data_IF_310573640080
#
_entry.id   IF_310573640080
#
_cell.length_a   1.000
_cell.length_b   1.000
_cell.length_c   1.000
_cell.angle_alpha   90.00
_cell.angle_beta   90.00
_cell.angle_gamma   90.00
#
_symmetry.space_group_name_H-M   'P 1'
#
loop_
_entity.id
_entity.type
_entity.pdbx_description
1 polymer ?
#
# COMPACT_ATOMS: atom_id res chain seq x y z
N UNK A 1 11.76 -6.34 -15.48
CA UNK A 1 10.70 -5.00 -16.03
C UNK A 1 10.45 -5.23 -17.62
N UNK A 2 10.48 -5.03 -18.29
CA UNK A 2 10.39 -5.07 -19.77
C UNK A 2 9.70 -3.92 -20.40
N UNK A 3 9.56 -3.35 -21.45
CA UNK A 3 8.52 -2.30 -22.52
C UNK A 3 7.65 -2.09 -22.96
N UNK A 4 7.02 -3.55 -22.64
CA UNK A 4 5.45 -4.32 -23.19
C UNK A 4 4.39 -3.46 -22.43
N UNK A 5 4.57 -2.50 -21.15
CA UNK A 5 3.39 -2.26 -20.09
C UNK A 5 4.08 -1.08 -19.87
N UNK A 6 5.08 -0.69 -19.69
CA UNK A 6 5.93 0.69 -19.04
C UNK A 6 6.70 1.60 -20.16
N UNK A 7 6.23 2.50 -20.39
CA UNK A 7 6.40 3.64 -21.73
C UNK A 7 7.71 4.63 -20.45
N UNK A 8 7.94 3.68 -19.61
CA UNK A 8 8.89 5.06 -18.65
C UNK A 8 10.24 4.69 -18.62
N UNK A 9 10.13 2.55 -18.72
CA UNK A 9 11.25 2.14 -18.90
C UNK A 9 12.70 2.69 -19.83
N UNK A 10 13.71 2.99 -19.58
CA UNK A 10 14.83 3.00 -20.27
C UNK A 10 16.40 2.35 -19.79
N UNK A 11 17.16 1.61 -20.93
CA UNK A 11 18.38 1.02 -20.80
C UNK A 11 19.48 1.64 -20.89
N UNK A 12 20.60 1.89 -20.27
CA UNK A 12 21.79 1.55 -20.51
C UNK A 12 22.43 1.18 -21.85
N UNK A 13 23.66 1.82 -22.12
CA UNK A 13 24.42 0.81 -23.13
C UNK A 13 24.74 -0.63 -22.48
N UNK A 14 24.75 -0.76 -21.20
CA UNK A 14 25.09 -2.27 -20.73
C UNK A 14 23.69 -2.91 -20.46
N UNK A 15 22.30 -2.46 -20.93
CA UNK A 15 21.32 -3.09 -20.88
C UNK A 15 20.81 -3.37 -19.02
N UNK A 16 20.92 -2.65 -18.36
CA UNK A 16 20.64 -1.90 -17.12
C UNK A 16 19.59 -0.64 -17.04
N UNK A 17 18.46 -1.06 -16.36
CA UNK A 17 17.56 -0.24 -16.19
C UNK A 17 17.07 0.59 -15.34
N UNK A 18 16.57 1.88 -15.90
CA UNK A 18 16.81 3.26 -15.33
C UNK A 18 16.18 2.67 -13.77
N UNK A 19 15.22 2.04 -13.32
CA UNK A 19 14.76 1.75 -12.02
C UNK A 19 15.98 0.72 -10.97
N UNK A 20 17.15 0.62 -11.67
CA UNK A 20 17.93 -0.11 -11.10
C UNK A 20 19.05 1.08 -10.10
N UNK A 21 18.90 1.98 -11.37
CA UNK A 21 19.32 3.78 -10.35
C UNK A 21 18.73 4.16 -9.33
N UNK A 22 17.61 4.01 -9.60
CA UNK A 22 16.83 4.86 -8.83
C UNK A 22 16.46 3.97 -7.74
N UNK A 23 16.12 2.85 -7.36
CA UNK A 23 16.58 1.88 -6.44
C UNK A 23 17.49 1.78 -5.74
N UNK A 24 18.61 1.92 -6.13
CA UNK A 24 19.93 2.74 -5.91
C UNK A 24 20.30 3.49 -5.32
N UNK A 25 19.58 4.45 -5.64
CA UNK A 25 19.55 5.88 -4.77
C UNK A 25 18.11 5.92 -3.79
N UNK A 26 17.44 5.15 -3.61
CA UNK A 26 16.85 5.60 -2.59
C UNK A 26 16.79 4.20 -1.36
N UNK A 27 17.75 3.54 -2.11
CA UNK A 27 18.12 2.47 -0.81
C UNK A 27 19.02 3.28 -0.05
N UNK A 28 19.90 3.86 -1.07
CA UNK A 28 21.32 4.93 -0.28
C UNK A 28 20.28 6.00 0.63
N UNK A 29 19.69 6.38 0.34
CA UNK A 29 18.85 7.51 0.98
C UNK A 29 18.18 6.89 2.57
N UNK A 30 17.70 5.86 2.46
CA UNK A 30 16.45 5.24 3.25
C UNK A 30 16.42 4.20 3.80
N UNK A 31 17.78 2.85 3.73
CA UNK A 31 18.10 2.13 4.31
C UNK A 31 19.30 2.24 4.92
N UNK A 32 18.87 2.10 6.40
CA UNK A 32 19.80 2.11 7.46
C UNK A 32 19.77 0.59 8.20
N UNK A 33 20.97 0.01 7.72
CA UNK A 33 21.09 -1.62 8.40
C UNK A 33 22.24 -1.84 9.02
N UNK A 34 23.20 -0.69 9.39
CA UNK A 34 24.41 -0.83 9.99
C UNK A 34 24.41 -0.26 11.21
N UNK A 35 25.29 -0.26 12.05
CA UNK A 35 25.60 -0.36 13.41
C UNK A 35 25.12 1.35 14.02
N UNK A 36 25.49 2.45 12.37
CA UNK A 36 24.71 3.84 13.23
C UNK A 36 22.82 3.79 12.97
N UNK A 37 22.45 3.17 11.71
CA UNK A 37 21.06 2.69 11.74
C UNK A 37 20.36 1.91 12.96
N UNK A 38 21.37 0.94 13.63
CA UNK A 38 20.98 -0.02 14.87
C UNK A 38 20.64 1.52 15.88
N UNK A 39 21.49 2.09 15.84
CA UNK A 39 21.55 2.85 17.35
C UNK A 39 20.51 4.48 16.96
N UNK A 40 20.42 4.57 15.55
CA UNK A 40 19.24 5.43 15.12
C UNK A 40 17.67 4.92 15.53
N UNK A 41 17.63 3.81 15.06
CA UNK A 41 16.25 2.65 15.50
C UNK A 41 16.84 2.54 17.08
N UNK A 42 16.95 2.70 17.70
CA UNK A 42 16.92 2.35 19.23
C UNK A 42 16.37 3.65 19.80
N UNK A 43 17.40 4.74 19.31
CA UNK A 43 17.19 6.12 19.99
C UNK A 43 15.31 6.62 19.39
N UNK A 44 15.47 5.97 18.43
CA UNK A 44 13.34 6.21 17.88
C UNK A 44 12.33 5.30 19.12
N UNK A 45 13.42 4.65 19.42
CA UNK A 45 12.00 3.62 19.93
C UNK A 45 12.08 4.02 21.10
N UNK A 46 13.08 4.35 21.98
CA UNK A 46 13.32 5.36 23.28
C UNK A 46 12.00 6.37 23.31
N UNK A 47 12.40 7.25 21.92
CA UNK A 47 11.61 8.43 21.56
C UNK A 47 9.99 8.18 21.55
N UNK A 48 9.45 7.04 20.83
CA UNK A 48 8.46 6.95 21.04
C UNK A 48 7.71 6.31 22.14
N UNK A 49 8.40 5.94 22.98
CA UNK A 49 7.78 4.98 24.82
C UNK A 49 7.91 6.24 25.12
N UNK A 50 8.82 7.20 25.52
CA UNK A 50 8.73 8.53 25.69
C UNK A 50 7.35 8.86 25.95
N UNK A 51 7.11 9.09 24.44
CA UNK A 51 6.02 9.75 23.93
C UNK A 51 4.73 9.09 24.23
N UNK A 52 4.82 8.25 24.60
CA UNK A 52 3.68 7.02 25.06
C UNK A 52 3.29 6.76 26.46
N UNK A 53 4.83 7.56 27.63
CA UNK A 53 4.28 7.24 28.50
C UNK A 53 2.93 8.08 29.34
N UNK A 54 2.22 7.14 29.99
CA UNK A 54 0.87 7.18 31.01
C UNK A 54 -0.57 7.14 29.90
N UNK A 55 0.05 6.52 28.38
CA UNK A 55 -1.13 6.10 27.79
C UNK A 55 -0.84 4.72 27.91
N UNK A 56 -1.94 4.15 27.04
CA UNK A 56 -2.09 2.69 26.98
C UNK A 56 -1.21 1.66 25.76
N UNK A 57 -1.06 2.73 25.09
CA UNK A 57 -0.17 2.63 23.85
C UNK A 57 0.67 3.57 23.53
N UNK A 58 2.04 3.35 22.99
CA UNK A 58 2.98 4.04 22.39
C UNK A 58 2.73 4.47 21.08
N UNK A 59 2.24 3.59 20.40
CA UNK A 59 2.23 4.07 19.16
C UNK A 59 1.03 3.05 18.11
N UNK A 60 0.88 3.36 16.96
CA UNK A 60 -0.36 2.86 16.08
C UNK A 60 0.60 2.13 15.06
N UNK A 61 -0.16 0.79 14.55
CA UNK A 61 0.49 0.02 13.49
C UNK A 61 -0.53 -0.59 12.90
N UNK A 62 -0.36 -0.53 11.58
CA UNK A 62 -1.56 -1.16 10.24
C UNK A 62 -1.05 -2.60 10.45
N UNK A 63 -2.29 -3.55 10.88
CA UNK A 63 -1.62 -5.32 10.60
C UNK A 63 -2.78 -5.59 9.47
N UNK A 64 -2.22 -6.57 8.48
CA UNK A 64 -3.00 -6.92 7.31
C UNK A 64 -2.74 -8.28 7.57
N UNK A 65 -1.87 -8.99 8.21
CA UNK A 65 -2.12 -10.68 8.12
C UNK A 65 -0.63 -11.00 7.15
N UNK A 66 -0.10 -9.67 6.23
CA UNK A 66 0.63 -9.87 5.28
C UNK A 66 2.04 -9.78 5.91
N UNK A 67 2.97 -10.06 5.23
CA UNK A 67 4.64 -10.92 5.29
C UNK A 67 4.92 -9.48 6.16
N UNK A 68 5.28 -8.30 5.39
CA UNK A 68 5.56 -7.30 5.91
C UNK A 68 5.14 -6.53 7.55
N UNK A 69 3.36 -6.29 7.70
CA UNK A 69 3.01 -6.03 8.91
C UNK A 69 3.69 -7.26 9.70
N UNK A 70 3.43 -8.24 9.28
CA UNK A 70 3.39 -8.99 10.68
C UNK A 70 4.87 -9.06 11.14
N UNK A 71 6.43 -8.95 10.17
CA UNK A 71 7.22 -8.71 10.66
C UNK A 71 8.08 -7.37 11.74
N UNK A 72 6.69 -6.44 11.02
CA UNK A 72 6.75 -5.14 11.76
C UNK A 72 6.24 -5.42 12.88
N UNK A 73 5.12 -6.20 13.44
CA UNK A 73 4.75 -6.41 14.78
C UNK A 73 5.95 -7.63 15.71
N UNK A 74 6.22 -8.24 15.32
CA UNK A 74 7.41 -9.31 15.89
C UNK A 74 8.26 -8.13 15.98
N UNK A 75 8.95 -6.97 15.51
CA UNK A 75 10.10 -5.94 15.65
C UNK A 75 9.65 -5.11 16.88
N UNK A 76 8.35 -4.92 16.88
CA UNK A 76 7.69 -3.87 17.69
C UNK A 76 7.42 -4.68 19.37
N UNK A 77 7.28 -6.18 18.95
CA UNK A 77 7.61 -6.44 20.27
C UNK A 77 9.18 -7.22 20.86
N UNK A 78 10.03 -7.19 20.16
CA UNK A 78 11.47 -7.55 20.64
C UNK A 78 12.07 -5.67 21.30
N UNK A 79 11.83 -5.01 20.78
CA UNK A 79 11.51 -3.64 21.27
C UNK A 79 11.05 -3.51 22.54
N UNK A 80 10.31 -4.02 23.08
CA UNK A 80 9.65 -3.93 23.86
C UNK A 80 8.57 -2.36 23.78
N UNK A 81 7.84 -2.29 22.72
CA UNK A 81 6.51 -1.38 22.23
C UNK A 81 5.45 -1.87 22.51
N UNK A 82 4.21 -0.82 22.91
CA UNK A 82 2.55 -1.42 23.12
C UNK A 82 2.21 -0.52 21.96
N UNK A 83 2.02 -1.29 20.69
CA UNK A 83 1.27 -0.65 19.59
C UNK A 83 -0.16 -1.15 20.16
N UNK A 84 -0.98 0.09 19.52
CA UNK A 84 -2.36 -0.59 19.08
C UNK A 84 -2.45 -1.00 17.63
N UNK A 85 -2.85 -2.22 17.36
CA UNK A 85 -2.63 -2.72 16.14
C UNK A 85 -4.22 -2.40 15.66
N UNK A 86 -3.91 -1.92 14.24
CA UNK A 86 -5.44 -1.71 13.49
C UNK A 86 -4.92 -2.57 12.14
N UNK A 87 -6.44 -3.30 11.99
CA UNK A 87 -6.70 -3.77 10.54
C UNK A 87 -7.70 -2.90 10.08
N UNK A 88 -7.90 -2.84 8.68
CA UNK A 88 -8.56 -2.02 7.97
C UNK A 88 -9.13 -3.66 6.92
N UNK A 89 -10.64 -3.68 7.39
CA UNK A 89 -11.04 -4.56 6.70
C UNK A 89 -12.51 -4.04 5.46
N UNK A 90 -11.41 -4.20 4.39
CA UNK A 90 -12.02 -3.79 3.13
C UNK A 90 -13.39 -4.51 2.35
N UNK A 91 -13.91 -5.54 3.41
CA UNK A 91 -14.54 -6.84 3.16
C UNK A 91 -14.21 -7.74 1.91
N UNK A 92 -12.51 -7.79 1.89
CA UNK A 92 -11.77 -8.77 0.66
C UNK A 92 -10.90 -10.00 1.44
N UNK A 93 -10.70 -9.65 3.03
CA UNK A 93 -9.66 -9.95 3.54
C UNK A 93 -9.74 -11.96 3.04
N UNK A 94 -8.63 -12.78 2.84
CA UNK A 94 -8.77 -14.45 2.61
C UNK A 94 -9.08 -14.84 4.45
N UNK A 95 -9.34 -15.73 4.56
CA UNK A 95 -9.83 -16.76 5.72
C UNK A 95 -8.32 -16.84 6.56
N UNK A 96 -7.05 -16.88 5.30
CA UNK A 96 -5.99 -17.30 6.19
C UNK A 96 -5.62 -15.39 6.51
N UNK A 97 -5.22 -14.97 6.20
CA UNK A 97 -4.90 -13.43 6.04
C UNK A 97 -6.20 -13.02 7.63
N UNK A 98 -7.24 -13.38 7.73
CA UNK A 98 -7.89 -13.12 9.50
C UNK A 98 -7.39 -14.22 10.50
N UNK A 99 -6.96 -15.62 10.03
CA UNK A 99 -6.31 -16.39 10.70
C UNK A 99 -4.72 -16.10 11.00
N UNK A 100 -3.65 -15.10 10.29
CA UNK A 100 -2.63 -14.64 10.36
C UNK A 100 -2.68 -13.54 11.59
N UNK A 101 -3.78 -12.57 11.14
CA UNK A 101 -3.88 -11.57 12.70
C UNK A 101 -4.10 -12.19 13.43
N UNK A 102 -4.79 -12.72 13.94
CA UNK A 102 -5.26 -13.63 15.00
C UNK A 102 -4.19 -14.28 15.86
N UNK A 103 -3.54 -15.18 15.04
CA UNK A 103 -2.05 -15.89 15.45
C UNK A 103 -1.54 -14.88 16.56
N UNK A 104 -0.85 -13.86 15.18
CA UNK A 104 -0.14 -12.49 15.22
C UNK A 104 -0.19 -11.58 16.70
N UNK A 105 -1.63 -11.63 16.81
CA UNK A 105 -2.29 -10.93 18.48
C UNK A 105 -1.94 -11.28 19.57
N UNK A 106 -2.21 -12.54 19.58
CA UNK A 106 -2.65 -13.98 20.41
C UNK A 106 -1.03 -14.02 20.89
N UNK A 107 -0.45 -14.05 19.80
CA UNK A 107 1.30 -14.33 20.57
C UNK A 107 1.97 -13.38 20.65
N UNK A 108 1.48 -12.29 20.14
CA UNK A 108 2.60 -11.25 20.68
C UNK A 108 1.69 -10.29 22.17
N UNK A 109 0.65 -10.29 22.56
CA UNK A 109 -0.45 -10.11 22.74
C UNK A 109 -0.60 -8.28 23.19
N UNK A 110 -0.86 -8.79 22.06
CA UNK A 110 -1.25 -6.50 21.30
C UNK A 110 -2.76 -6.81 21.05
N UNK A 111 -3.15 -5.76 21.45
CA UNK A 111 -4.98 -5.17 20.79
C UNK A 111 -4.80 -5.09 19.60
N UNK A 112 -6.09 -5.51 19.24
CA UNK A 112 -6.73 -4.99 17.85
C UNK A 112 -7.50 -4.57 17.77
N UNK A 113 -7.86 -3.47 16.84
CA UNK A 113 -8.79 -2.42 16.43
C UNK A 113 -9.09 -3.12 15.04
N UNK A 114 -10.07 -3.73 15.01
CA UNK A 114 -10.77 -3.95 13.33
C UNK A 114 -11.67 -2.38 13.01
N UNK A 115 -11.43 -1.94 11.76
CA UNK A 115 -11.51 -0.41 10.93
C UNK A 115 -12.17 -1.43 9.74
N UNK A 116 -14.09 -1.58 10.00
CA UNK A 116 -14.90 -2.20 9.27
C UNK A 116 -15.24 -0.66 8.28
N UNK A 117 -15.29 -0.89 7.09
CA UNK A 117 -15.65 -0.03 6.47
C UNK A 117 -16.88 -0.38 5.76
N UNK A 118 -17.89 0.51 5.49
CA UNK A 118 -18.96 0.65 5.22
C UNK A 118 -19.03 -0.07 3.57
N UNK A 119 -19.23 -1.48 3.08
CA UNK A 119 -19.49 -1.92 2.26
C UNK A 119 -20.06 -1.95 0.95
N UNK A 120 -21.29 -0.98 1.40
CA UNK A 120 -21.97 -0.67 -0.04
C UNK A 120 -20.92 0.67 -0.85
N UNK A 121 -20.63 1.12 0.22
CA UNK A 121 -19.99 2.57 -0.32
C UNK A 121 -18.49 2.49 -1.01
N UNK A 122 -18.11 1.08 -0.53
CA UNK A 122 -16.77 1.18 -1.10
C UNK A 122 -16.98 -0.06 -2.03
N UNK A 123 -18.11 -1.05 -1.98
CA UNK A 123 -18.45 -1.46 -3.34
C UNK A 123 -18.59 -0.90 -4.67
N UNK A 124 -19.64 0.36 -4.31
CA UNK A 124 -19.83 1.04 -5.42
C UNK A 124 -19.19 2.17 -5.99
N UNK A 125 -17.99 2.59 -4.61
CA UNK A 125 -16.49 3.68 -5.32
C UNK A 125 -15.79 2.01 -6.02
N UNK A 126 -15.56 0.78 -5.59
CA UNK A 126 -14.81 0.23 -6.96
C UNK A 126 -15.22 -0.54 -8.16
N UNK A 127 -16.78 -0.69 -8.14
CA UNK A 127 -17.68 -0.46 -8.99
C UNK A 127 -17.23 0.73 -9.96
N UNK A 128 -17.41 2.34 -9.58
CA UNK A 128 -16.79 3.12 -10.34
C UNK A 128 -15.91 3.20 -11.03
N UNK A 129 -14.68 2.85 -10.46
CA UNK A 129 -13.35 2.28 -11.08
C UNK A 129 -13.12 1.53 -12.01
N UNK A 130 -13.56 0.42 -11.51
CA UNK A 130 -14.03 -0.79 -12.75
C UNK A 130 -14.43 0.09 -14.21
N UNK A 131 -15.79 0.72 -14.12
CA UNK A 131 -16.41 1.45 -14.99
C UNK A 131 -15.84 2.69 -15.90
N UNK A 132 -15.19 3.35 -14.92
CA UNK A 132 -14.24 3.95 -15.49
C UNK A 132 -12.72 3.76 -15.88
N UNK A 133 -12.55 2.76 -15.92
CA UNK A 133 -10.98 1.98 -16.98
C UNK A 133 -10.21 2.50 -16.55
N UNK A 134 -9.68 2.99 -15.05
CA UNK A 134 -8.22 3.58 -15.12
C UNK A 134 -7.60 2.40 -14.25
N UNK A 135 -6.39 2.50 -14.61
CA UNK A 135 -5.16 1.28 -14.10
C UNK A 135 -5.77 0.93 -12.23
N UNK A 136 -4.89 1.87 -11.72
CA UNK A 136 -5.05 1.62 -10.70
C UNK A 136 -6.06 1.85 -9.34
N UNK A 137 -7.06 0.67 -9.25
CA UNK A 137 -8.18 0.45 -8.37
C UNK A 137 -7.59 -0.06 -7.10
N UNK A 138 -6.38 0.01 -6.66
CA UNK A 138 -6.18 -0.19 -5.22
C UNK A 138 -6.06 1.31 -4.56
N UNK A 139 -5.56 2.01 -5.33
CA UNK A 139 -5.59 3.58 -4.91
C UNK A 139 -6.77 3.76 -3.66
N UNK A 140 -8.38 3.03 -3.98
CA UNK A 140 -8.68 3.83 -2.94
C UNK A 140 -8.77 2.93 -1.62
N UNK A 141 -8.26 1.29 -1.52
CA UNK A 141 -7.85 1.14 -0.84
C UNK A 141 -7.27 1.16 0.35
N UNK A 142 -5.74 1.97 -0.64
CA UNK A 142 -4.31 2.52 -0.25
C UNK A 142 -5.18 4.19 0.50
N UNK A 143 -5.90 4.73 0.18
CA UNK A 143 -6.50 5.89 0.27
C UNK A 143 -7.06 5.70 1.79
N UNK A 144 -7.50 4.66 1.67
CA UNK A 144 -8.82 4.86 3.07
C UNK A 144 -7.65 4.15 4.11
N UNK A 145 -7.62 2.89 4.09
CA UNK A 145 -6.27 2.55 4.83
C UNK A 145 -5.17 4.16 5.74
N UNK A 146 -4.40 4.48 4.70
CA UNK A 146 -3.77 5.95 5.34
C UNK A 146 -4.83 6.91 6.09
N UNK A 147 -6.10 7.16 5.69
CA UNK A 147 -7.09 7.78 6.08
C UNK A 147 -6.89 7.62 7.59
N UNK A 148 -7.68 6.08 7.89
CA UNK A 148 -8.05 5.63 9.14
C UNK A 148 -6.65 6.05 9.92
N UNK A 149 -5.66 5.39 9.76
CA UNK A 149 -4.12 5.15 10.63
C UNK A 149 -4.09 6.16 10.98
N UNK A 150 -4.06 7.21 10.17
CA UNK A 150 -3.69 8.58 10.39
C UNK A 150 -4.54 9.35 11.46
N UNK A 151 -6.20 9.21 10.85
CA UNK A 151 -6.88 9.80 12.10
C UNK A 151 -6.88 9.27 13.26
N UNK A 152 -6.98 7.91 13.53
CA UNK A 152 -7.25 7.09 14.63
C UNK A 152 -5.51 7.92 15.61
N UNK A 153 -4.25 7.89 14.79
CA UNK A 153 -3.35 8.11 15.84
C UNK A 153 -3.83 9.31 15.91
N UNK A 154 -4.03 10.81 15.41
CA UNK A 154 -3.66 11.78 15.24
C UNK A 154 -5.32 12.23 16.62
N UNK A 155 -6.29 11.67 16.50
CA UNK A 155 -7.33 11.51 17.31
C UNK A 155 -6.91 11.45 18.83
N UNK A 156 -6.67 10.05 18.54
CA UNK A 156 -5.98 9.58 20.21
C UNK A 156 -4.67 10.43 20.51
N UNK A 157 -4.17 10.65 20.20
CA UNK A 157 -2.34 11.48 20.31
C UNK A 157 -1.36 10.39 20.22
N UNK A 158 -1.50 9.82 19.24
CA UNK A 158 -0.57 8.86 18.66
C UNK A 158 0.51 9.88 18.16
N UNK A 159 1.73 9.96 18.12
CA UNK A 159 2.33 10.84 16.97
C UNK A 159 3.48 9.54 16.21
N UNK A 160 3.06 8.02 16.33
CA UNK A 160 3.54 7.68 15.13
C UNK A 160 3.06 6.33 15.06
N UNK A 161 3.20 6.14 13.77
CA UNK A 161 2.49 5.17 13.02
C UNK A 161 3.80 3.98 12.36
N UNK A 162 3.45 2.94 12.81
CA UNK A 162 4.62 1.34 12.01
C UNK A 162 4.46 1.65 11.14
N UNK A 163 5.25 1.07 10.12
CA UNK A 163 4.83 0.84 9.04
C UNK A 163 5.66 -0.38 8.31
N UNK A 164 5.10 -1.08 7.05
CA UNK A 164 5.89 -2.43 6.73
C UNK A 164 6.59 -2.38 4.89
N UNK A 165 6.29 -0.53 4.70
CA UNK A 165 6.75 -0.06 3.45
C UNK A 165 8.15 -0.14 4.27
N UNK A 166 9.13 -0.86 2.71
CA UNK A 166 10.31 -1.26 2.44
C UNK A 166 10.97 -0.70 1.36
N UNK A 167 12.28 -0.22 1.13
CA UNK A 167 12.77 -0.27 -0.12
C UNK A 167 13.53 -1.33 -0.61
N UNK A 168 13.87 -1.87 0.08
CA UNK A 168 14.70 -3.74 -0.20
C UNK A 168 13.17 -4.21 -1.58
N UNK A 169 12.19 -4.59 -0.99
CA UNK A 169 11.31 -5.12 -1.88
C UNK A 169 10.08 -4.81 -2.24
N UNK A 170 10.22 -3.55 -2.17
CA UNK A 170 8.74 -2.59 -2.71
C UNK A 170 9.21 -1.29 -3.54
N UNK A 171 10.02 -1.01 -3.54
CA UNK A 171 10.36 0.60 -4.17
C UNK A 171 10.41 0.89 -5.77
N UNK A 172 10.56 -0.81 -6.55
CA UNK A 172 10.45 -0.26 -8.11
C UNK A 172 8.56 -0.89 -8.04
N UNK A 173 7.91 0.22 -8.82
CA UNK A 173 7.09 0.24 -9.41
C UNK A 173 6.29 1.25 -10.52
N UNK A 174 6.34 0.75 -11.70
CA UNK A 174 5.99 2.29 -12.74
C UNK A 174 4.75 3.47 -12.55
N UNK A 175 5.15 4.82 -12.89
CA UNK A 175 4.29 5.59 -12.67
C UNK A 175 3.05 5.80 -13.06
N UNK A 176 3.19 5.03 -14.77
CA UNK A 176 1.93 4.50 -15.55
C UNK A 176 1.43 3.29 -14.31
N UNK A 177 2.28 2.70 -13.84
CA UNK A 177 0.71 1.60 -13.26
C UNK A 177 0.08 1.95 -11.77
N UNK A 178 0.51 2.98 -11.50
CA UNK A 178 -0.64 4.01 -9.82
C UNK A 178 -0.59 5.27 -10.29
N UNK A 179 -1.53 5.41 -9.29
CA UNK A 179 -2.23 6.72 -9.42
C UNK A 179 -1.79 7.61 -7.78
N UNK A 180 -1.52 8.80 -7.41
CA UNK A 180 -1.18 8.82 -6.24
C UNK A 180 -2.34 8.72 -5.05
N UNK A 181 -2.19 7.79 -4.09
CA UNK A 181 -2.72 7.48 -3.19
C UNK A 181 -3.63 8.81 -2.18
N UNK A 182 -2.84 9.42 -2.00
CA UNK A 182 -3.67 10.68 -1.78
C UNK A 182 -4.69 11.77 -2.38
N UNK A 183 -4.58 11.23 -3.59
CA UNK A 183 -5.44 12.29 -4.51
C UNK A 183 -7.28 11.55 -4.39
N UNK A 184 -7.97 12.64 -3.33
CA UNK A 184 -9.30 12.67 -3.08
C UNK A 184 -9.94 13.32 -3.68
N UNK A 185 -9.81 14.44 -4.55
CA UNK A 185 -10.01 14.86 -5.69
C UNK A 185 -10.14 13.81 -6.96
N UNK A 186 -9.20 12.92 -7.43
CA UNK A 186 -9.66 12.07 -8.64
C UNK A 186 -10.78 10.92 -7.98
N UNK A 187 -10.70 10.33 -6.57
CA UNK A 187 -11.62 9.67 -5.95
C UNK A 187 -12.77 10.21 -6.23
N UNK A 188 -13.08 11.32 -6.02
CA UNK A 188 -14.65 12.07 -5.63
C UNK A 188 -14.79 12.18 -7.39
N UNK A 189 -13.96 12.51 -8.20
CA UNK A 189 -14.22 12.87 -9.54
C UNK A 189 -14.90 11.79 -10.24
N UNK A 190 -14.04 10.29 -10.15
CA UNK A 190 -14.26 8.81 -10.71
C UNK A 190 -15.66 8.81 -9.74
N UNK A 191 -16.06 9.20 -9.28
CA UNK A 191 -17.36 8.62 -7.93
C UNK A 191 -18.78 9.29 -8.91
N UNK A 192 -18.22 10.71 -8.56
CA UNK A 192 -19.53 11.37 -9.39
C UNK A 192 -19.69 10.93 -10.61
N UNK A 193 -18.82 10.58 -12.00
CA UNK A 193 -18.83 9.83 -12.84
C UNK A 193 -19.59 8.79 -13.03
N UNK A 194 -19.22 8.00 -12.11
CA UNK A 194 -20.21 6.59 -11.83
C UNK A 194 -20.57 5.75 -11.00
N UNK A 195 -20.25 6.24 -9.39
CA UNK A 195 -21.12 5.88 -8.25
C UNK A 195 -22.29 6.44 -8.53
N UNK A 196 -22.93 5.86 -7.45
CA UNK A 196 -24.17 5.66 -7.30
C UNK A 196 -25.06 6.48 -5.65
N UNK A 197 -23.54 5.32 -5.13
CA UNK A 197 -24.09 5.21 -3.46
C UNK A 197 -23.69 6.67 -2.82
N UNK A 198 -24.37 7.47 -2.30
CA UNK A 198 -23.21 8.29 -1.41
C UNK A 198 -22.01 8.12 -0.38
N UNK A 199 -20.88 8.81 -0.80
CA UNK A 199 -19.84 8.10 -0.02
C UNK A 199 -19.97 9.16 1.37
N UNK A 200 -20.69 8.66 2.47
CA UNK A 200 -20.67 9.67 3.55
C UNK A 200 -19.58 8.67 4.98
N UNK A 201 -19.46 7.63 5.04
CA UNK A 201 -18.47 7.16 5.86
C UNK A 201 -17.12 6.78 5.37
N UNK A 202 -17.35 6.49 4.13
CA UNK A 202 -15.47 6.50 3.22
C UNK A 202 -14.45 7.43 3.90
N UNK A 203 -13.35 7.13 4.30
CA UNK A 203 -12.37 8.23 5.43
C UNK A 203 -11.41 8.51 4.33
N UNK A 204 -11.86 9.71 3.98
CA UNK A 204 -11.81 11.00 3.03
C UNK A 204 -9.96 11.37 3.60
N UNK A 205 -9.22 11.65 3.22
CA UNK A 205 -7.80 12.15 3.47
C UNK A 205 -8.01 13.45 2.69
N UNK A 206 -8.17 14.29 2.64
CA UNK A 206 -7.89 15.96 2.22
C UNK A 206 -7.11 16.63 2.26
N UNK A 207 -6.32 17.40 1.74
CA UNK A 207 -5.24 18.56 1.75
C UNK A 207 -5.37 18.89 3.20
N UNK A 208 -6.31 19.38 3.77
CA UNK A 208 -6.66 19.92 5.18
C UNK A 208 -6.01 19.16 6.30
N UNK A 209 -7.00 18.00 6.27
CA UNK A 209 -7.00 16.25 7.34
C UNK A 209 -5.28 16.39 7.14
N UNK A 210 -5.23 15.99 5.79
CA UNK A 210 -3.80 15.45 5.75
C UNK A 210 -2.74 16.57 6.65
N UNK A 211 -2.85 17.77 6.34
CA UNK A 211 -1.93 18.97 7.18
C UNK A 211 -2.13 18.70 8.92
N UNK A 212 -3.46 19.13 9.35
CA UNK A 212 -4.01 18.57 10.48
C UNK A 212 -3.03 17.70 11.36
N UNK A 213 -3.83 16.25 10.66
CA UNK A 213 -2.89 15.09 11.81
C UNK A 213 -1.23 15.27 11.32
N UNK A 214 -0.32 15.88 10.62
CA UNK A 214 0.80 15.54 9.95
C UNK A 214 1.87 16.61 10.58
N UNK A 215 1.40 18.04 10.26
CA UNK A 215 2.02 19.31 11.15
C UNK A 215 1.40 19.78 12.44
N UNK A 216 -0.14 19.75 12.75
CA UNK A 216 -0.56 20.39 13.82
C UNK A 216 -0.44 19.29 14.77
N UNK A 217 -0.45 17.78 14.69
CA UNK A 217 -0.85 16.72 15.53
C UNK A 217 0.74 15.98 16.09
N UNK A 218 1.36 15.97 14.62
CA UNK A 218 2.60 15.34 14.73
C UNK A 218 2.73 14.23 14.60
N UNK A 219 1.80 13.77 14.12
CA UNK A 219 1.93 12.08 13.17
C UNK A 219 2.84 11.89 12.18
N UNK A 220 3.32 10.75 12.19
CA UNK A 220 4.52 10.62 11.15
C UNK A 220 4.36 9.22 11.14
N UNK A 221 4.63 8.31 10.06
CA UNK A 221 4.83 7.28 9.81
C UNK A 221 6.38 6.65 9.92
N UNK A 222 6.73 5.43 9.99
CA UNK A 222 7.93 5.00 10.08
C UNK A 222 8.27 3.96 9.35
N UNK A 223 8.78 3.71 8.63
CA UNK A 223 9.29 2.38 7.67
C UNK A 223 10.35 1.22 8.19
N UNK A 224 9.70 0.80 9.27
CA UNK A 224 10.46 -0.26 10.20
C UNK A 224 11.57 -0.64 9.72
N UNK A 225 11.39 -1.18 8.77
CA UNK A 225 12.30 -2.15 7.76
C UNK A 225 13.28 -1.42 6.88
N UNK A 226 13.14 -0.77 7.09
CA UNK A 226 14.84 0.17 6.30
C UNK A 226 16.05 0.28 7.37
N UNK A 227 15.40 -0.21 8.39
CA UNK A 227 16.46 -0.23 9.89
C UNK A 227 16.98 -1.57 9.95
N UNK A 228 16.75 -2.42 8.95
CA UNK A 228 16.95 -4.02 9.51
C UNK A 228 17.18 -4.42 7.95
N UNK A 229 17.76 -5.31 8.27
CA UNK A 229 18.49 -6.35 6.26
C UNK A 229 17.00 -7.17 6.59
N UNK A 230 16.17 -7.05 5.32
CA UNK A 230 14.94 -7.68 4.77
C UNK A 230 15.53 -8.50 4.34
N UNK A 231 15.60 -9.69 4.16
CA UNK A 231 15.15 -10.93 3.28
C UNK A 231 13.92 -11.28 3.33
N UNK A 232 13.20 -11.31 2.15
CA UNK A 232 11.87 -12.39 2.28
C UNK A 232 11.50 -13.47 2.74
N UNK A 233 12.28 -14.25 2.53
CA UNK A 233 12.20 -15.54 2.59
C UNK A 233 12.46 -15.98 4.15
N UNK A 234 14.02 -15.32 4.82
CA UNK A 234 14.01 -15.35 6.23
C UNK A 234 13.20 -14.64 7.13
N UNK A 235 12.77 -13.67 6.57
CA UNK A 235 11.91 -13.26 7.46
C UNK A 235 10.41 -13.91 7.62
N UNK A 236 9.77 -14.54 6.17
CA UNK A 236 8.78 -15.73 6.45
C UNK A 236 9.28 -16.90 7.32
N UNK A 237 10.10 -17.35 7.45
CA UNK A 237 10.68 -18.42 7.93
C UNK A 237 10.85 -17.87 9.65
N UNK A 238 11.03 -16.75 9.93
CA UNK A 238 10.61 -15.80 11.31
C UNK A 238 9.60 -15.73 11.40
N UNK A 239 8.50 -15.61 11.12
CA UNK A 239 6.91 -15.37 11.24
C UNK A 239 6.29 -16.76 11.28
N UNK A 240 6.50 -17.49 10.35
CA UNK A 240 6.17 -19.00 10.82
C UNK A 240 6.47 -19.65 12.17
N UNK A 241 7.78 -19.64 12.49
CA UNK A 241 8.05 -20.33 13.73
C UNK A 241 7.80 -20.06 14.91
N UNK A 242 8.08 -18.57 14.77
CA UNK A 242 7.37 -17.39 16.26
C UNK A 242 6.05 -17.09 16.46
N UNK A 243 5.30 -16.89 15.10
CA UNK A 243 4.27 -16.47 15.34
C UNK A 243 2.78 -17.33 14.29
N UNK A 244 3.52 -18.61 14.35
CA UNK A 244 2.70 -19.25 13.53
C UNK A 244 1.60 -18.86 12.37
N UNK A 245 2.44 -17.90 11.71
CA UNK A 245 1.98 -17.22 10.31
C UNK A 245 2.02 -18.43 9.22
N UNK A 246 0.69 -17.87 8.38
CA UNK A 246 1.13 -19.32 7.18
C UNK A 246 0.81 -18.52 6.31
N UNK A 247 1.48 -19.46 5.26
CA UNK A 247 1.74 -18.59 3.86
C UNK A 247 0.50 -18.75 3.05
N UNK A 248 0.18 -17.81 2.40
CA UNK A 248 -0.62 -17.60 1.36
C UNK A 248 -0.18 -17.30 0.26
N UNK A 249 1.36 -17.67 -0.47
CA UNK A 249 1.42 -17.54 -1.29
C UNK A 249 2.19 -16.25 -1.85
N UNK A 250 1.50 -15.52 -3.05
CA UNK A 250 1.77 -14.54 -3.76
C UNK A 250 1.88 -13.33 -3.03
N UNK A 251 2.35 -12.16 -3.33
CA UNK A 251 2.88 -11.47 -2.60
C UNK A 251 1.24 -10.44 -2.70
N UNK A 252 0.65 -9.87 -1.81
CA UNK A 252 -0.42 -9.27 -1.28
C UNK A 252 -2.06 -10.42 -1.38
N UNK A 253 -1.39 -11.91 -1.57
CA UNK A 253 -2.59 -12.42 -1.53
C UNK A 253 -3.59 -12.84 -0.21
N UNK A 254 -3.07 -11.80 0.55
CA UNK A 254 -3.71 -11.94 1.79
C UNK A 254 -5.34 -11.32 1.59
N UNK A 255 -5.44 -10.24 0.37
CA UNK A 255 -6.42 -9.71 0.02
C UNK A 255 -7.23 -10.38 -1.22
N UNK A 256 -8.21 -11.02 -1.07
CA UNK A 256 -8.93 -12.17 -2.45
C UNK A 256 -9.26 -10.74 -3.37
N UNK A 257 -9.44 -9.31 -3.28
CA UNK A 257 -9.50 -8.35 -4.36
C UNK A 257 -8.49 -8.44 -5.02
N UNK A 258 -7.15 -8.13 -3.85
CA UNK A 258 -5.53 -7.93 -4.60
C UNK A 258 -4.97 -9.07 -5.39
N UNK A 259 -5.12 -9.97 -4.99
CA UNK A 259 -5.25 -11.15 -5.90
C UNK A 259 -5.98 -10.82 -7.39
N UNK A 260 -7.28 -10.70 -7.14
CA UNK A 260 -8.16 -10.72 -8.56
C UNK A 260 -7.51 -9.80 -9.36
N UNK A 261 -7.55 -8.80 -9.40
CA UNK A 261 -7.03 -7.92 -9.47
C UNK A 261 -5.75 -7.60 -10.48
N UNK A 262 -4.36 -7.73 -9.73
CA UNK A 262 -3.10 -8.37 -10.36
C UNK A 262 -2.91 -9.32 -10.93
N UNK A 263 -3.93 -10.35 -10.74
CA UNK A 263 -3.88 -11.54 -11.02
C UNK A 263 -4.64 -12.24 -12.16
N UNK A 264 -5.27 -11.20 -12.92
CA UNK A 264 -6.33 -11.00 -13.71
C UNK A 264 -6.80 -9.76 -14.11
N UNK A 265 -7.15 -8.82 -13.62
CA UNK A 265 -7.85 -7.80 -14.17
C UNK A 265 -6.01 -7.04 -14.98
N UNK A 266 -5.69 -6.59 -14.39
CA UNK A 266 -3.81 -6.17 -14.84
C UNK A 266 -3.58 -6.77 -15.69
N UNK A 267 -2.97 -7.92 -16.01
CA UNK A 267 -2.78 -8.62 -17.01
C UNK A 267 -3.68 -8.75 -18.37
N UNK A 268 -5.06 -9.10 -18.10
CA UNK A 268 -5.98 -8.93 -19.26
C UNK A 268 -6.40 -7.92 -19.94
N UNK A 269 -6.60 -7.02 -19.17
CA UNK A 269 -7.16 -5.65 -19.68
C UNK A 269 -5.71 -4.65 -19.46
N UNK A 270 -5.00 -4.06 -19.08
CA UNK A 270 -3.56 -3.64 -19.07
C UNK A 270 -2.40 -4.23 -19.43
N UNK A 271 -2.12 -5.37 -19.46
CA UNK A 271 -1.03 -5.70 -20.08
C UNK A 271 0.29 -5.61 -18.93
N UNK A 272 -0.30 -5.20 -17.77
CA UNK A 272 0.67 -5.38 -16.85
C UNK A 272 0.61 -6.56 -15.64
N UNK A 273 1.96 -7.18 -16.00
CA UNK A 273 2.21 -8.82 -14.55
C UNK A 273 3.03 -7.55 -13.68
N UNK A 274 2.69 -6.84 -12.37
CA UNK A 274 3.20 -6.69 -11.07
C UNK A 274 4.16 -7.62 -10.63
N UNK A 275 4.46 -8.97 -11.10
CA UNK A 275 5.21 -10.03 -10.94
C UNK A 275 6.61 -9.21 -10.99
N UNK A 276 6.49 -8.43 -12.36
CA UNK A 276 7.79 -8.23 -13.09
C UNK A 276 8.43 -6.71 -12.39
N UNK A 277 7.93 -5.80 -12.03
CA UNK A 277 8.12 -5.36 -10.35
C UNK A 277 8.67 -5.84 -9.17
N UNK A 278 8.00 -6.19 -8.94
CA UNK A 278 8.16 -7.32 -7.42
C UNK A 278 9.31 -8.46 -7.58
N UNK A 279 9.80 -9.11 -8.84
CA UNK A 279 11.05 -9.56 -8.62
C UNK A 279 11.74 -8.48 -9.49
N UNK A 280 11.46 -7.81 -10.01
CA UNK A 280 12.69 -6.61 -10.12
C UNK A 280 13.89 -5.89 -8.81
N UNK A 281 12.94 -5.77 -7.74
CA UNK A 281 13.20 -5.22 -6.70
C UNK A 281 13.80 -6.30 -5.58
N UNK A 282 13.69 -7.87 -6.35
CA UNK A 282 14.09 -8.93 -5.25
C UNK A 282 15.54 -9.20 -6.48
N UNK A 283 15.61 -8.88 -7.37
CA UNK A 283 17.18 -9.03 -7.89
C UNK A 283 17.86 -7.72 -7.69
N UNK A 284 17.41 -6.47 -7.49
CA UNK A 284 18.07 -4.97 -7.44
C UNK A 284 18.65 -4.97 -5.80
N UNK A 285 18.12 -6.14 -4.52
CA UNK A 285 18.01 -6.17 -3.56
C UNK A 285 19.10 -7.45 -3.58
N UNK A 286 19.50 -8.40 -4.16
CA UNK A 286 19.63 -9.52 -4.47
C UNK A 286 20.08 -10.94 -4.13
N UNK A 287 18.20 -10.62 -3.56
CA UNK A 287 18.09 -12.02 -2.82
C UNK A 287 17.79 -12.83 -3.55
N UNK A 288 17.61 -12.23 -5.06
CA UNK A 288 17.03 -13.77 -6.11
C UNK A 288 18.25 -13.29 -7.54
N UNK A 289 18.45 -14.14 -7.90
CA UNK A 289 18.90 -13.67 -9.68
C UNK A 289 18.26 -14.06 -10.77
N UNK A 290 18.59 -13.31 -11.93
CA UNK A 290 17.34 -12.86 -12.89
C UNK A 290 17.34 -14.47 -13.47
N UNK A 291 17.41 -15.92 -13.60
CA UNK A 291 17.16 -16.37 -14.21
C UNK A 291 16.12 -17.25 -13.19
N UNK A 292 16.15 -17.28 -12.06
CA UNK A 292 14.89 -17.40 -10.79
C UNK A 292 13.86 -17.03 -10.85
N UNK A 293 14.26 -15.63 -11.39
CA UNK A 293 12.83 -14.23 -11.86
C UNK A 293 12.53 -15.11 -13.07
N UNK A 294 13.19 -15.35 -13.98
CA UNK A 294 12.49 -15.96 -15.20
C UNK A 294 11.72 -17.00 -14.83
N UNK A 295 12.52 -18.00 -14.14
CA UNK A 295 11.37 -19.00 -13.79
C UNK A 295 10.54 -18.80 -13.04
N UNK A 296 10.26 -17.31 -12.20
CA UNK A 296 9.14 -17.45 -11.51
C UNK A 296 7.83 -16.60 -12.44
N UNK A 297 8.39 -16.24 -13.63
CA UNK A 297 7.75 -15.76 -14.47
C UNK A 297 6.93 -16.14 -15.46
N UNK A 298 7.72 -17.62 -15.48
CA UNK A 298 7.05 -18.52 -16.19
C UNK A 298 6.09 -19.12 -15.87
N UNK A 299 6.05 -19.48 -14.69
CA UNK A 299 4.70 -20.13 -13.75
C UNK A 299 3.30 -18.89 -14.19
N UNK A 300 2.23 -19.88 -13.84
CA UNK A 300 1.41 -19.17 -14.49
C UNK A 300 0.70 -17.99 -13.07
N UNK A 301 0.70 -17.29 -13.55
CA UNK A 301 0.31 -15.66 -12.60
C UNK A 301 -0.67 -16.22 -11.47
N UNK A 302 -1.82 -16.95 -11.99
CA UNK A 302 -3.13 -17.47 -10.95
C UNK A 302 -3.17 -18.94 -11.41
N UNK A 303 -3.40 -19.86 -10.16
CA UNK A 303 -3.75 -21.01 -10.10
C UNK A 303 -5.31 -21.14 -10.75
N UNK A 304 -5.46 -22.50 -11.52
CA UNK A 304 -6.55 -22.27 -12.23
C UNK A 304 -8.14 -22.54 -11.23
N UNK A 305 -7.67 -23.12 -10.32
CA UNK A 305 -8.96 -23.36 -9.30
C UNK A 305 -8.75 -22.26 -8.75
N UNK A 306 -8.16 -21.69 -8.07
CA UNK A 306 -8.12 -20.34 -6.84
C UNK A 306 -8.73 -19.28 -8.05
N UNK A 307 -8.80 -19.28 -9.00
CA UNK A 307 -8.77 -18.07 -10.35
C UNK A 307 -10.51 -18.49 -10.55
N UNK A 308 -10.71 -19.85 -10.77
CA UNK A 308 -12.37 -20.01 -10.74
C UNK A 308 -13.34 -19.52 -9.82
N UNK A 309 -13.07 -20.10 -8.63
CA UNK A 309 -13.28 -19.33 -7.25
C UNK A 309 -13.63 -18.18 -6.93
N UNK A 310 -12.20 -17.25 -7.16
CA UNK A 310 -12.27 -15.53 -6.75
C UNK A 310 -12.80 -15.45 -8.14
N UNK A 311 -13.34 -15.24 -9.00
CA UNK A 311 -13.71 -15.27 -10.41
C UNK A 311 -15.89 -15.28 -10.13
N UNK A 312 -15.69 -16.31 -9.32
CA UNK A 312 -17.44 -16.02 -9.23
C UNK A 312 -17.44 -15.38 -8.18
N UNK A 313 -16.60 -15.51 -6.84
CA UNK A 313 -16.57 -14.71 -5.77
C UNK A 313 -16.89 -13.34 -6.03
N UNK A 314 -15.75 -12.58 -6.69
CA UNK A 314 -16.03 -11.49 -7.19
C UNK A 314 -16.93 -10.67 -7.54
N UNK A 315 -17.36 -11.67 -8.64
CA UNK A 315 -18.34 -10.91 -9.39
C UNK A 315 -20.11 -10.86 -8.35
N UNK A 316 -19.87 -12.18 -7.70
CA UNK A 316 -21.14 -12.12 -7.12
C UNK A 316 -20.72 -10.96 -5.88
N UNK A 317 -19.98 -10.84 -5.26
CA UNK A 317 -19.99 -9.72 -4.04
C UNK A 317 -19.81 -8.37 -5.14
N UNK A 318 -19.81 -8.10 -6.09
CA UNK A 318 -20.02 -6.69 -7.01
C UNK A 318 -21.26 -6.89 -7.33
N UNK A 319 -22.00 -7.61 -7.46
CA UNK A 319 -23.31 -8.29 -8.08
C UNK A 319 -23.55 -8.33 -9.76
N UNK A 320 -22.44 -8.52 -10.57
CA UNK A 320 -22.30 -8.66 -11.82
C UNK A 320 -22.74 -9.93 -12.04
N UNK A 321 -23.37 -10.05 -13.27
CA UNK A 321 -23.22 -11.23 -14.91
C UNK A 321 -22.18 -11.18 -15.24
N UNK A 322 -21.63 -12.52 -15.70
CA UNK A 322 -20.76 -12.50 -16.15
C UNK A 322 -19.80 -11.99 -17.78
N UNK A 323 -21.54 -11.67 -18.31
CA UNK A 323 -21.55 -10.49 -19.18
C UNK A 323 -21.26 -9.41 -19.08
N UNK A 324 -21.66 -8.32 -17.99
CA UNK A 324 -21.80 -7.14 -17.60
C UNK A 324 -20.03 -7.01 -17.15
N UNK A 325 -19.40 -8.35 -16.42
CA UNK A 325 -18.29 -7.81 -16.30
C UNK A 325 -17.11 -8.19 -17.54
N UNK A 326 -17.19 -8.78 -18.50
CA UNK A 326 -16.77 -8.96 -19.60
C UNK A 326 -16.87 -7.61 -20.41
N UNK A 327 -17.86 -7.24 -20.48
CA UNK A 327 -17.88 -5.29 -21.00
C UNK A 327 -17.37 -4.76 -20.64
N UNK A 328 -17.53 -4.81 -19.18
CA UNK A 328 -16.24 -3.70 -18.39
C UNK A 328 -14.72 -4.06 -18.79
N UNK A 329 -14.20 -5.48 -18.95
CA UNK A 329 -13.09 -5.58 -19.31
C UNK A 329 -12.97 -5.18 -20.93
N UNK A 330 -13.48 -5.20 -21.44
CA UNK A 330 -13.59 -5.29 -22.82
C UNK A 330 -13.00 -3.19 -23.23
N UNK A 331 -13.42 -2.27 -22.08
CA UNK A 331 -14.02 -1.11 -22.14
C UNK A 331 -12.01 -0.95 -22.43
N UNK A 332 -11.80 0.27 -23.63
CA UNK A 332 -10.19 0.47 -23.47
C UNK A 332 -9.67 1.31 -22.25
N UNK A 333 -8.51 0.91 -21.69
CA UNK A 333 -7.90 1.61 -20.69
C UNK A 333 -8.06 3.00 -20.76
N UNK A 334 -8.33 3.76 -19.39
CA UNK A 334 -8.06 5.40 -19.43
C UNK A 334 -7.32 5.74 -18.64
N UNK A 335 -6.78 7.06 -18.88
CA UNK A 335 -5.91 7.83 -17.80
C UNK A 335 -6.97 8.58 -16.58
N UNK A 336 -5.92 8.10 -15.44
CA UNK A 336 -6.79 8.64 -14.11
C UNK A 336 -6.49 10.06 -14.69
N UNK A 337 -5.99 10.85 -15.34
CA UNK A 337 -5.97 12.04 -15.41
C UNK A 337 -7.00 12.73 -16.43
N UNK A 338 -7.86 11.67 -17.41
CA UNK A 338 -8.85 11.77 -17.74
C UNK A 338 -10.13 12.65 -16.72
N UNK A 339 -9.91 11.92 -15.61
CA UNK A 339 -10.43 12.74 -14.51
C UNK A 339 -10.17 14.05 -13.47
N UNK A 340 -10.53 15.23 -12.91
CA UNK A 340 -10.25 16.09 -12.48
C UNK A 340 -9.43 15.24 -11.14
N UNK A 341 -8.44 15.47 -10.82
CA UNK A 341 -7.28 15.36 -9.90
C UNK A 341 -6.52 16.66 -9.08
N UNK A 342 -5.84 16.27 -7.79
CA UNK A 342 -5.31 17.18 -6.96
C UNK A 342 -4.23 17.87 -7.76
N UNK A 343 -4.64 18.82 -7.65
CA UNK A 343 -3.21 19.79 -8.20
C UNK A 343 -2.47 21.18 -7.25
N UNK A 344 -1.61 21.76 -7.54
CA UNK A 344 -1.52 22.52 -6.82
C UNK A 344 -2.19 23.74 -6.97
N UNK A 345 -2.20 24.82 -5.97
CA UNK A 345 -3.44 25.81 -5.54
C UNK A 345 -2.95 26.71 -6.99
N UNK A 346 -1.79 27.19 -7.53
CA UNK A 346 -1.40 27.73 -8.40
C UNK A 346 -1.08 27.37 -9.83
N UNK A 347 -1.10 26.09 -10.07
CA UNK A 347 -1.79 25.55 -11.48
C UNK A 347 -3.43 25.39 -11.47
N UNK A 348 -3.81 25.02 -10.49
CA UNK A 348 -5.30 25.20 -10.52
C UNK A 348 -6.08 26.24 -11.22
N UNK A 349 -5.67 27.29 -10.07
CA UNK A 349 -5.83 28.81 -10.35
C UNK A 349 -4.45 29.52 -10.79
N UNK A 350 -4.19 30.00 -11.81
CA UNK A 350 -2.77 30.49 -12.15
C UNK A 350 -2.90 31.75 -11.88
N UNK A 351 -4.20 32.57 -11.54
CA UNK A 351 -3.82 33.60 -10.71
C UNK A 351 -3.70 34.21 -9.35
N UNK A 352 -3.30 33.08 -9.06
CA UNK A 352 -2.97 33.14 -7.55
C UNK A 352 -1.43 32.98 -6.89
N UNK A 353 -0.73 32.29 -8.27
CA UNK A 353 0.91 32.43 -8.56
C UNK A 353 1.43 33.14 -7.88
N UNK A 354 1.20 34.77 -8.01
CA UNK A 354 1.91 36.15 -7.28
C UNK A 354 1.95 36.10 -5.80
N UNK A 355 0.29 35.43 -5.61
CA UNK A 355 -0.32 34.99 -3.95
C UNK A 355 0.57 34.69 -3.57
N UNK A 356 0.68 33.13 -3.77
CA UNK A 356 1.73 32.11 -3.98
C UNK A 356 3.03 32.47 -3.07
N UNK A 357 3.48 32.90 -4.03
CA UNK A 357 4.97 33.82 -3.93
C UNK A 357 5.41 34.50 -2.66
N UNK A 358 4.28 35.67 -2.45
CA UNK A 358 4.27 36.83 -1.41
C UNK A 358 4.29 36.14 -0.20
N UNK A 359 3.11 34.69 -0.22
CA UNK A 359 2.79 33.78 1.16
C UNK A 359 3.94 33.43 1.44
N UNK A 360 4.76 32.45 0.46
CA UNK A 360 5.98 32.08 0.63
C UNK A 360 7.37 32.93 1.30
N UNK A 361 7.19 34.38 0.93
CA UNK A 361 8.47 34.99 1.34
C UNK A 361 8.08 35.44 3.20
N UNK A 362 6.85 35.76 3.16
CA UNK A 362 5.98 35.69 4.57
C UNK A 362 6.02 34.40 5.67
N UNK A 363 6.30 33.41 5.30
CA UNK A 363 5.96 32.38 5.82
C UNK A 363 7.00 31.32 5.24
N UNK A 364 8.30 31.26 5.44
CA UNK A 364 9.69 30.61 4.73
C UNK A 364 9.34 28.86 5.65
N UNK A 365 8.74 27.88 5.24
CA UNK A 365 8.85 26.52 5.56
C UNK A 365 9.76 26.22 5.84
#
# INVERSE_FOLDING_TARGET
MDTIADPDISFDEKGISNYYYEFQKCYQENVRTDFEGKTKFEALIEKIKEEGKGKPYDCVMGLSGGVDSTYVAYIAKQYGLRPMAIHFDNGWNSELAVMNIENIVSRLGFDLHTYVINWEEFRDLQIAYLKASVVDIEAITDHAIFATLYRYAGEKGYKYILSGTNVQTENTLPKSWIHPKTDHVNIKAIHKAYGNVPLKTFPFMDAKVKRYYQQAKGVRSVSVLNYFEYNKAEVKDIIQKELGWRDYGGKHYESIWTRFYQGYILPEKFKIDKRKAHLSDLIFSKQITKDQAIEELAKPIYDKEVFKQDYEFVLKKFGFTETEFQDIMKQPPRSHYDFDHEMPIDKRYPLLKPIKKLYRLLFPA
#
